data_IF_443491573983
#
_entry.id   IF_443491573983
#
_cell.length_a   1.000
_cell.length_b   1.000
_cell.length_c   1.000
_cell.angle_alpha   90.00
_cell.angle_beta   90.00
_cell.angle_gamma   90.00
#
_symmetry.space_group_name_H-M   'P 1'
#
loop_
_entity.id
_entity.type
_entity.pdbx_description
1 polymer ?
#
# COMPACT_ATOMS: atom_id res chain seq x y z
N UNK A 1 -29.46 -25.44 -1.93
CA UNK A 1 -28.76 -25.67 -3.24
C UNK A 1 -27.58 -24.54 -3.65
N UNK A 2 -26.53 -25.01 -3.13
CA UNK A 2 -25.09 -23.94 -3.04
C UNK A 2 -24.91 -23.18 -4.45
N UNK A 3 -24.97 -22.30 -4.40
CA UNK A 3 -24.68 -21.81 -6.13
C UNK A 3 -23.14 -21.20 -5.52
N UNK A 4 -22.21 -22.03 -6.10
CA UNK A 4 -20.79 -21.87 -6.28
C UNK A 4 -20.43 -21.36 -7.56
N UNK A 5 -20.05 -20.20 -7.77
CA UNK A 5 -20.02 -19.02 -8.79
C UNK A 5 -18.49 -19.37 -9.00
N UNK A 6 -17.76 -20.30 -10.06
CA UNK A 6 -16.35 -20.38 -10.43
C UNK A 6 -16.49 -19.42 -11.35
N UNK A 7 -15.42 -18.08 -10.88
CA UNK A 7 -14.53 -17.23 -11.74
C UNK A 7 -13.38 -17.86 -11.10
N UNK A 8 -13.25 -17.87 -13.17
CA UNK A 8 -11.79 -18.38 -13.51
C UNK A 8 -11.31 -17.30 -13.27
N UNK A 9 -10.08 -17.27 -12.09
CA UNK A 9 -9.16 -16.43 -11.89
C UNK A 9 -7.95 -16.27 -13.23
N UNK A 10 -8.17 -15.47 -13.89
CA UNK A 10 -7.21 -15.32 -14.90
C UNK A 10 -5.58 -14.37 -13.94
N UNK A 11 -5.02 -14.85 -14.86
CA UNK A 11 -3.46 -14.35 -13.49
C UNK A 11 -3.69 -12.97 -12.86
N UNK A 12 -3.09 -13.21 -11.78
CA UNK A 12 -3.39 -11.41 -10.35
C UNK A 12 -2.52 -10.50 -10.88
N UNK A 13 -2.23 -9.83 -11.59
CA UNK A 13 -1.80 -8.14 -11.93
C UNK A 13 -2.26 -7.53 -10.86
N UNK A 14 -1.25 -6.79 -9.55
CA UNK A 14 -1.70 -6.37 -8.32
C UNK A 14 -2.02 -4.38 -8.62
N UNK A 15 -1.56 -4.57 -10.25
CA UNK A 15 -1.64 -3.30 -10.96
C UNK A 15 -1.77 -2.84 -11.77
N UNK A 16 -2.53 -1.96 -12.82
CA UNK A 16 -2.39 -2.06 -14.55
C UNK A 16 -1.54 -0.58 -14.93
N UNK A 17 -0.60 0.24 -13.82
CA UNK A 17 -0.26 1.67 -14.37
C UNK A 17 1.07 1.02 -14.97
N UNK A 18 1.62 1.61 -16.53
CA UNK A 18 2.47 2.19 -17.17
C UNK A 18 3.77 2.73 -15.94
N UNK A 19 2.85 3.78 -15.27
CA UNK A 19 3.81 3.97 -14.26
C UNK A 19 4.58 3.50 -13.31
N UNK A 20 4.50 1.97 -12.92
CA UNK A 20 4.66 1.09 -11.86
C UNK A 20 6.12 0.26 -12.51
N UNK A 21 6.13 0.25 -13.87
CA UNK A 21 7.62 0.05 -14.58
C UNK A 21 8.66 0.58 -13.38
N UNK A 22 8.97 1.87 -13.42
CA UNK A 22 9.85 2.60 -12.85
C UNK A 22 9.66 2.17 -11.27
N UNK A 23 11.60 1.70 -10.78
CA UNK A 23 12.03 2.07 -9.35
C UNK A 23 11.40 0.71 -8.85
N UNK A 24 10.39 0.51 -7.79
CA UNK A 24 10.24 -0.64 -7.34
C UNK A 24 8.45 -1.16 -7.56
N UNK A 25 8.06 -0.17 -8.16
CA UNK A 25 6.83 -0.40 -8.76
C UNK A 25 6.04 1.24 -7.92
N UNK A 26 4.91 0.80 -7.79
CA UNK A 26 3.24 1.78 -7.04
C UNK A 26 4.07 1.32 -5.51
N UNK A 27 3.72 2.21 -4.91
CA UNK A 27 4.24 2.13 -3.24
C UNK A 27 2.46 2.60 -2.67
N UNK A 28 2.48 1.27 -2.26
CA UNK A 28 0.92 1.18 -1.19
C UNK A 28 1.14 1.51 0.14
N UNK A 29 0.19 2.54 0.93
CA UNK A 29 0.13 2.72 1.76
C UNK A 29 -0.66 1.97 3.22
N UNK A 30 0.02 1.61 4.28
CA UNK A 30 -0.34 0.38 5.34
C UNK A 30 -1.93 0.93 5.99
N UNK A 31 -2.66 1.65 5.04
CA UNK A 31 -3.72 2.35 6.21
C UNK A 31 -4.86 1.18 5.78
N UNK A 32 -4.66 0.65 7.05
CA UNK A 32 -5.92 -0.44 7.56
C UNK A 32 -7.58 0.19 7.74
N UNK A 33 -8.42 -0.79 8.07
CA UNK A 33 -9.57 -0.45 8.15
C UNK A 33 -10.04 0.79 7.72
N UNK A 34 -10.82 1.73 8.83
CA UNK A 34 -10.92 2.87 8.83
C UNK A 34 -10.11 4.15 8.30
N UNK A 35 -8.89 3.90 8.19
CA UNK A 35 -7.55 4.85 8.04
C UNK A 35 -7.62 5.15 6.25
N UNK A 36 -8.47 3.88 5.66
CA UNK A 36 -8.41 4.22 4.11
C UNK A 36 -9.64 5.34 4.11
N UNK A 37 -10.64 5.13 4.40
CA UNK A 37 -11.75 6.25 4.67
C UNK A 37 -11.20 7.79 5.22
N UNK A 38 -10.18 8.13 5.70
CA UNK A 38 -9.54 8.92 6.30
C UNK A 38 -8.00 9.42 5.24
N UNK A 39 -8.21 9.80 4.47
CA UNK A 39 -7.36 9.86 2.98
C UNK A 39 -5.62 9.03 3.40
N UNK A 40 -5.96 8.15 4.22
CA UNK A 40 -5.03 7.15 4.59
C UNK A 40 -3.69 7.57 6.25
N UNK A 41 -4.46 8.62 6.44
CA UNK A 41 -3.78 9.17 7.53
C UNK A 41 -3.96 7.55 8.88
N UNK A 42 -2.42 7.98 9.55
CA UNK A 42 -2.04 6.88 10.81
C UNK A 42 -1.45 7.30 11.46
N UNK A 43 -0.49 7.87 11.38
CA UNK A 43 0.88 8.16 12.48
C UNK A 43 0.02 8.98 14.07
N UNK A 44 -0.47 9.72 13.89
CA UNK A 44 -1.50 10.60 14.94
C UNK A 44 -2.61 9.28 15.27
N UNK A 45 -2.95 8.32 14.76
CA UNK A 45 -4.19 7.62 14.59
C UNK A 45 -4.13 6.73 16.21
N UNK A 46 -4.78 6.86 16.83
CA UNK A 46 -5.30 5.65 18.36
C UNK A 46 -6.18 5.48 18.56
N UNK A 47 -6.43 4.15 18.29
CA UNK A 47 -7.55 3.14 18.70
C UNK A 47 -7.43 1.99 18.86
N UNK A 48 -8.27 1.27 19.77
CA UNK A 48 -8.96 0.25 20.72
C UNK A 48 -9.03 -0.59 19.74
N UNK A 49 -10.08 -0.57 18.53
CA UNK A 49 -10.55 -1.17 17.55
C UNK A 49 -10.17 -1.24 15.99
N UNK A 50 -8.86 -0.51 16.15
CA UNK A 50 -8.19 -0.77 14.59
C UNK A 50 -6.37 -0.97 14.58
N UNK A 51 -6.19 -2.19 13.96
CA UNK A 51 -4.50 -2.24 14.22
C UNK A 51 -4.18 -1.20 12.89
N UNK A 52 -3.06 -0.07 13.64
CA UNK A 52 -2.29 0.38 13.06
C UNK A 52 -0.75 0.09 12.92
N UNK A 53 -0.15 -0.64 11.68
CA UNK A 53 1.10 -0.22 11.56
C UNK A 53 1.81 0.61 10.97
N UNK A 54 1.62 1.63 10.60
CA UNK A 54 1.81 2.84 10.09
C UNK A 54 2.59 3.35 11.18
N UNK A 55 2.20 3.11 12.73
CA UNK A 55 3.24 3.51 14.26
C UNK A 55 2.75 2.35 14.78
N UNK A 56 3.79 1.97 15.47
CA UNK A 56 3.87 0.61 15.97
C UNK A 56 3.37 1.13 17.30
N UNK A 57 3.85 2.42 18.15
CA UNK A 57 3.19 2.90 19.08
C UNK A 57 1.73 2.66 19.33
N UNK A 58 1.17 2.67 18.42
CA UNK A 58 -0.31 2.57 18.49
C UNK A 58 -0.70 1.10 19.07
N UNK A 59 -0.16 0.02 19.30
CA UNK A 59 -0.38 -1.53 19.37
C UNK A 59 -0.94 -1.37 21.38
N UNK A 60 -0.50 -0.60 22.36
CA UNK A 60 -0.93 -0.42 23.20
C UNK A 60 -1.62 -0.06 23.10
N UNK A 61 -2.44 0.74 22.65
CA UNK A 61 -3.89 0.70 23.16
C UNK A 61 -4.94 -0.54 21.71
N UNK A 62 -4.34 -0.99 23.08
CA UNK A 62 -5.51 -2.79 22.93
C UNK A 62 -6.27 -2.59 24.29
N UNK A 63 -7.54 -3.46 23.99
CA UNK A 63 -7.94 -4.06 25.06
C UNK A 63 -7.92 -4.91 25.89
N UNK A 64 -7.19 -4.71 26.66
CA UNK A 64 -6.58 -5.92 27.48
C UNK A 64 -7.14 -7.56 27.39
N UNK A 65 -8.62 -7.65 27.28
CA UNK A 65 -9.35 -8.89 27.29
C UNK A 65 -10.18 -9.08 25.79
N UNK A 66 -9.24 -8.50 24.38
CA UNK A 66 -9.84 -9.15 23.51
C UNK A 66 -8.42 -8.92 22.81
N UNK A 67 -8.36 -9.55 21.37
CA UNK A 67 -7.50 -9.70 20.14
C UNK A 67 -8.41 -9.03 19.51
N UNK A 68 -7.69 -8.54 18.46
CA UNK A 68 -7.98 -7.82 17.35
C UNK A 68 -7.75 -8.75 16.17
N UNK A 69 -8.45 -9.12 15.08
CA UNK A 69 -8.09 -9.34 13.91
C UNK A 69 -8.56 -8.62 12.87
N UNK A 70 -7.89 -8.29 11.63
CA UNK A 70 -8.12 -7.64 10.47
C UNK A 70 -7.88 -7.74 8.91
N UNK A 71 -8.90 -7.81 8.41
CA UNK A 71 -8.74 -8.12 6.97
C UNK A 71 -9.41 -7.12 5.59
N UNK A 72 -8.18 -7.49 5.11
CA UNK A 72 -8.95 -6.24 3.89
C UNK A 72 -8.73 -6.88 2.42
N UNK A 73 -9.54 -6.17 1.72
CA UNK A 73 -9.74 -6.42 -0.11
C UNK A 73 -9.40 -5.12 -0.31
N UNK A 74 -9.38 -4.88 -1.65
CA UNK A 74 -9.85 -3.60 -2.26
C UNK A 74 -10.07 -4.38 -4.00
N UNK A 75 -11.09 -3.35 -4.24
CA UNK A 75 -10.77 -3.50 -5.91
C UNK A 75 -11.10 -1.56 -6.63
N UNK A 76 -9.55 -2.16 -7.69
CA UNK A 76 -9.44 -0.83 -8.52
C UNK A 76 -10.03 -0.62 -9.66
N UNK A 77 -11.03 0.21 -9.89
CA UNK A 77 -10.99 0.18 -11.24
C UNK A 77 -10.10 1.92 -11.75
N UNK A 78 -9.57 1.99 -12.58
CA UNK A 78 -8.37 2.73 -13.48
C UNK A 78 -8.82 2.79 -15.02
N UNK A 79 -8.87 3.85 -15.26
CA UNK A 79 -8.81 4.17 -16.62
C UNK A 79 -7.36 5.46 -17.27
N UNK A 80 -7.10 5.11 -18.25
CA UNK A 80 -6.23 5.49 -18.62
C UNK A 80 -6.30 6.12 -19.84
N UNK A 81 -5.71 7.36 -20.32
CA UNK A 81 -6.06 8.79 -21.27
C UNK A 81 -4.59 8.94 -21.60
N UNK A 82 -4.44 8.86 -22.90
CA UNK A 82 -3.49 9.06 -23.09
C UNK A 82 -3.49 9.80 -25.02
N UNK A 83 -3.97 11.14 -25.01
CA UNK A 83 -3.85 11.90 -26.43
C UNK A 83 -5.74 11.81 -26.42
N UNK A 84 -6.11 11.10 -27.72
CA UNK A 84 -7.30 10.40 -27.76
C UNK A 84 -7.84 9.18 -27.84
N UNK A 85 -6.66 8.15 -26.99
CA UNK A 85 -6.81 7.26 -26.93
C UNK A 85 -7.41 7.17 -25.42
N UNK A 86 -8.38 6.09 -25.18
CA UNK A 86 -8.56 5.80 -23.41
C UNK A 86 -9.04 4.10 -23.26
N UNK A 87 -8.52 3.53 -22.22
CA UNK A 87 -8.39 2.29 -21.73
C UNK A 87 -9.10 2.40 -20.29
N UNK A 88 -9.62 0.96 -19.68
CA UNK A 88 -10.00 0.95 -18.75
C UNK A 88 -9.68 -0.53 -18.03
N UNK A 89 -9.26 -0.50 -16.47
CA UNK A 89 -8.82 -2.14 -15.97
C UNK A 89 -9.49 -1.78 -14.88
N UNK A 90 -9.85 -3.56 -14.32
CA UNK A 90 -10.25 -3.54 -13.48
C UNK A 90 -9.48 -4.08 -12.26
N UNK A 91 -9.10 -4.58 -11.47
CA UNK A 91 -7.75 -5.09 -10.27
C UNK A 91 -8.57 -5.67 -9.31
N UNK A 92 -8.19 -6.59 -8.44
CA UNK A 92 -8.88 -6.85 -7.28
C UNK A 92 -7.51 -7.50 -6.34
N UNK A 93 -6.95 -6.99 -5.07
CA UNK A 93 -6.25 -7.34 -4.09
C UNK A 93 -6.50 -7.92 -2.79
N UNK A 94 -5.65 -8.20 -1.83
CA UNK A 94 -5.87 -8.69 -0.63
C UNK A 94 -4.79 -7.41 -0.29
N UNK A 95 -4.68 -6.62 0.00
CA UNK A 95 -4.48 -5.60 0.95
C UNK A 95 -3.49 -5.76 1.75
N UNK A 96 -4.23 -6.40 3.16
CA UNK A 96 -3.45 -6.88 3.95
C UNK A 96 -3.99 -7.72 5.46
N UNK A 97 -3.87 -8.59 5.70
CA UNK A 97 -3.86 -9.78 7.02
C UNK A 97 -3.24 -9.08 8.44
N UNK A 98 -4.03 -9.12 9.23
CA UNK A 98 -3.23 -8.41 10.56
C UNK A 98 -4.13 -9.01 12.04
N UNK A 99 -3.29 -9.14 12.97
CA UNK A 99 -3.95 -9.81 14.31
C UNK A 99 -2.96 -8.34 15.52
N UNK A 100 -3.61 -8.07 16.66
CA UNK A 100 -3.05 -7.20 17.56
C UNK A 100 -3.86 -7.85 18.85
N UNK A 101 -2.94 -8.63 19.77
CA UNK A 101 -3.11 -8.73 21.12
C UNK A 101 -2.20 -8.29 22.08
N UNK A 102 -3.50 -7.82 23.30
CA UNK A 102 -2.79 -7.45 24.89
C UNK A 102 -2.05 -8.35 24.99
N UNK A 103 -0.65 -7.98 25.35
CA UNK A 103 0.09 -8.80 26.84
C UNK A 103 0.28 -8.46 28.10
N UNK A 104 0.01 -7.35 28.13
CA UNK A 104 -0.86 -6.45 29.36
C UNK A 104 -1.47 -5.46 29.12
N UNK A 105 -2.03 -4.56 30.27
CA UNK A 105 -2.27 -3.77 30.13
C UNK A 105 -2.52 -2.21 29.50
N UNK A 106 -0.79 -2.27 29.50
CA UNK A 106 -0.20 -1.33 28.58
C UNK A 106 0.91 -1.41 27.53
N UNK A 107 0.77 -3.10 27.26
CA UNK A 107 1.58 -3.51 26.51
C UNK A 107 1.00 -4.42 25.39
N UNK A 108 0.83 -3.43 24.11
CA UNK A 108 0.36 -4.37 22.50
C UNK A 108 1.61 -5.03 22.09
N UNK A 109 1.20 -6.23 21.45
CA UNK A 109 1.84 -7.20 20.48
C UNK A 109 0.90 -6.70 19.18
N UNK A 110 1.41 -6.91 17.86
CA UNK A 110 0.91 -6.87 16.65
C UNK A 110 1.79 -7.66 15.59
N UNK A 111 1.16 -8.48 15.12
CA UNK A 111 1.65 -9.03 13.69
C UNK A 111 0.94 -9.28 12.49
N UNK A 112 1.31 -8.95 11.09
CA UNK A 112 0.50 -8.95 10.08
C UNK A 112 1.15 -9.21 8.73
N UNK A 113 0.46 -8.85 7.56
CA UNK A 113 0.82 -9.28 6.14
C UNK A 113 0.34 -8.19 5.34
N UNK A 114 1.04 -7.19 4.91
CA UNK A 114 0.81 -6.38 4.00
C UNK A 114 0.99 -5.74 2.69
N UNK A 115 0.97 -5.44 1.51
CA UNK A 115 1.50 -4.89 0.55
C UNK A 115 2.08 -3.91 0.57
N UNK A 116 3.90 -3.89 0.29
CA UNK A 116 4.66 -2.66 0.62
C UNK A 116 4.61 -2.12 -1.23
N UNK A 117 4.46 -2.74 -1.93
CA UNK A 117 4.40 -1.89 -3.41
C UNK A 117 3.86 -2.76 -4.49
N UNK A 118 3.35 -2.51 -5.76
CA UNK A 118 2.44 -3.23 -6.71
C UNK A 118 3.57 -2.81 -8.56
N UNK A 119 3.75 -3.94 -8.62
CA UNK A 119 4.08 -3.80 -10.02
C UNK A 119 2.70 -4.69 -11.33
N UNK A 120 2.60 -3.92 -12.07
CA UNK A 120 1.77 -4.11 -13.31
C UNK A 120 1.28 -3.26 -14.05
N UNK A 121 1.91 -3.78 -15.68
CA UNK A 121 1.60 -3.29 -16.55
C UNK A 121 1.54 -4.00 -17.90
N UNK A 122 0.46 -3.46 -18.68
CA UNK A 122 0.98 -4.56 -20.10
C UNK A 122 0.46 -3.69 -21.11
N UNK A 123 1.41 -3.54 -22.26
CA UNK A 123 1.37 -2.62 -23.47
C UNK A 123 2.06 -2.94 -24.39
N UNK A 124 1.94 -2.94 -25.58
CA UNK A 124 2.22 -3.18 -26.98
C UNK A 124 3.13 -2.22 -27.71
N UNK A 125 3.82 -2.22 -28.35
CA UNK A 125 4.88 -0.95 -29.93
C UNK A 125 5.09 -2.07 -30.97
N UNK A 126 4.18 -1.47 -31.89
CA UNK A 126 5.01 -1.81 -32.88
C UNK A 126 5.69 -1.37 -34.06
N UNK A 127 6.71 -1.75 -34.87
CA UNK A 127 7.04 -0.36 -35.57
C UNK A 127 7.73 -0.90 -37.38
N UNK A 128 8.13 -0.61 -38.00
CA UNK A 128 9.20 -1.30 -38.73
C UNK A 128 10.16 -0.71 -38.99
N UNK A 129 11.37 -2.04 -39.64
CA UNK A 129 12.73 -1.71 -39.59
C UNK A 129 12.62 -2.62 -41.56
N UNK A 130 13.84 -1.75 -42.21
CA UNK A 130 14.13 -2.15 -43.60
C UNK A 130 15.14 -3.03 -43.59
N UNK A 131 15.20 -4.15 -43.72
CA UNK A 131 16.17 -5.06 -43.69
C UNK A 131 17.29 -5.23 -45.26
N UNK A 132 18.37 -5.74 -44.83
CA UNK A 132 19.30 -5.43 -45.69
C UNK A 132 18.80 -5.71 -47.07
N UNK A 133 18.27 -6.29 -47.59
CA UNK A 133 17.52 -6.57 -49.02
C UNK A 133 16.59 -5.48 -49.34
N UNK A 134 16.51 -4.24 -48.32
CA UNK A 134 15.40 -3.11 -48.78
C UNK A 134 13.84 -3.37 -48.78
N UNK A 135 13.43 -4.69 -48.06
CA UNK A 135 11.92 -4.69 -47.54
C UNK A 135 11.85 -4.39 -46.25
N UNK A 136 10.44 -3.64 -46.18
CA UNK A 136 9.94 -3.56 -44.78
C UNK A 136 9.87 -5.04 -43.87
N UNK A 137 10.21 -4.76 -42.75
CA UNK A 137 10.38 -5.60 -41.83
C UNK A 137 9.55 -5.23 -40.67
N UNK A 138 7.63 -5.06 -40.21
CA UNK A 138 7.06 -5.32 -38.97
C UNK A 138 7.48 -6.28 -38.13
N UNK A 139 7.66 -5.44 -37.17
CA UNK A 139 8.06 -6.31 -35.69
C UNK A 139 6.86 -5.65 -34.58
N UNK A 140 6.79 -6.44 -33.52
CA UNK A 140 5.62 -5.92 -32.56
C UNK A 140 6.59 -6.37 -31.15
N UNK A 141 6.66 -5.45 -30.26
CA UNK A 141 7.34 -5.56 -29.05
C UNK A 141 6.18 -5.65 -27.75
N UNK A 142 5.76 -6.32 -27.44
CA UNK A 142 5.18 -6.49 -26.28
C UNK A 142 5.26 -6.33 -24.83
N UNK A 143 5.62 -5.13 -23.77
CA UNK A 143 5.84 -5.47 -22.40
C UNK A 143 5.02 -5.89 -22.00
N UNK A 144 5.24 -6.69 -20.41
CA UNK A 144 4.88 -7.07 -19.46
C UNK A 144 5.30 -7.29 -18.33
N UNK A 145 4.91 -6.41 -16.97
CA UNK A 145 5.37 -7.02 -15.68
C UNK A 145 4.11 -7.18 -14.85
N UNK A 146 4.70 -8.05 -13.86
CA UNK A 146 3.70 -8.62 -12.49
C UNK A 146 4.62 -8.41 -11.45
N UNK A 147 3.88 -8.73 -9.98
CA UNK A 147 4.37 -8.44 -8.96
C UNK A 147 4.68 -7.75 -7.96
N UNK A 148 5.32 -7.48 -6.58
CA UNK A 148 5.41 -6.64 -5.77
C UNK A 148 6.26 -7.60 -5.03
N UNK A 149 6.31 -6.16 -3.95
CA UNK A 149 6.80 -6.66 -2.11
C UNK A 149 6.24 -6.21 -1.78
N UNK A 150 5.98 -7.71 -0.57
CA UNK A 150 5.13 -7.62 0.18
C UNK A 150 5.96 -7.68 1.85
N UNK A 151 4.71 -7.03 2.42
CA UNK A 151 5.81 -6.91 4.05
C UNK A 151 5.05 -7.77 5.14
N UNK A 152 5.55 -8.67 5.89
CA UNK A 152 5.20 -9.13 7.05
C UNK A 152 5.61 -8.59 8.44
N UNK A 153 5.29 -8.19 8.73
CA UNK A 153 5.41 -7.45 10.31
C UNK A 153 5.99 -8.33 11.46
N UNK A 154 6.37 -7.78 12.72
CA UNK A 154 6.04 -8.37 13.87
C UNK A 154 6.47 -6.95 15.03
N UNK A 155 5.76 -6.88 15.61
CA UNK A 155 5.49 -5.28 16.35
C UNK A 155 5.06 -5.56 17.32
N UNK A 156 5.56 -4.37 18.45
CA UNK A 156 5.11 -4.30 19.60
C UNK A 156 5.38 -2.78 20.24
N UNK A 157 4.49 -2.73 21.26
CA UNK A 157 4.63 -1.56 22.20
C UNK A 157 4.37 -1.26 23.32
N UNK A 158 4.87 -0.30 24.35
CA UNK A 158 4.84 -0.14 25.58
C UNK A 158 4.00 1.43 25.85
N UNK A 159 2.94 1.23 26.58
CA UNK A 159 2.77 2.82 26.94
C UNK A 159 3.44 3.28 28.65
N UNK A 160 4.18 4.52 28.41
CA UNK A 160 4.70 4.95 29.76
C UNK A 160 3.77 6.03 30.15
N UNK A 161 3.82 6.42 31.30
CA UNK A 161 3.31 7.53 31.91
C UNK A 161 2.46 7.76 31.63
N UNK A 162 1.22 6.90 31.17
CA UNK A 162 0.30 6.96 30.27
C UNK A 162 -0.42 7.70 29.47
N UNK A 163 0.86 8.41 28.90
CA UNK A 163 0.60 9.31 28.07
C UNK A 163 1.49 8.91 26.74
N UNK A 164 3.12 8.65 26.78
CA UNK A 164 3.58 8.30 26.07
C UNK A 164 3.81 6.95 25.77
N UNK A 165 3.70 6.41 24.25
CA UNK A 165 3.44 5.20 23.67
C UNK A 165 4.99 5.01 22.97
N UNK A 166 5.68 4.35 23.15
CA UNK A 166 7.14 3.67 22.34
C UNK A 166 6.47 2.69 21.81
N UNK A 167 6.82 2.31 20.58
CA UNK A 167 6.80 1.02 20.10
C UNK A 167 7.68 0.46 18.35
N UNK A 168 7.98 -0.47 17.82
CA UNK A 168 8.72 -1.03 17.23
C UNK A 168 8.18 -2.62 16.36
N UNK A 169 8.70 -1.95 14.77
CA UNK A 169 8.50 -3.10 14.13
C UNK A 169 9.90 -3.70 13.43
N UNK A 170 9.96 -5.14 13.35
CA UNK A 170 10.61 -6.10 12.33
C UNK A 170 9.68 -6.15 11.53
N UNK A 171 10.30 -5.63 10.38
CA UNK A 171 9.54 -6.09 9.16
C UNK A 171 10.37 -7.15 8.04
N UNK A 172 9.94 -7.76 7.66
CA UNK A 172 10.58 -8.64 6.62
C UNK A 172 9.56 -8.71 5.18
N UNK A 173 10.80 -7.84 4.40
CA UNK A 173 9.75 -7.29 2.62
C UNK A 173 10.80 -8.84 2.01
N UNK A 174 10.03 -8.93 1.12
CA UNK A 174 9.75 -10.42 0.23
C UNK A 174 8.97 -10.24 -1.07
N UNK A 175 9.37 -10.80 -1.90
CA UNK A 175 8.61 -10.70 -3.51
C UNK A 175 9.45 -10.63 -4.25
N UNK A 176 8.54 -10.49 -5.46
CA UNK A 176 9.58 -10.42 -7.17
C UNK A 176 9.04 -9.28 -7.79
N UNK A 177 9.75 -8.65 -8.63
CA UNK A 177 9.08 -7.96 -9.92
C UNK A 177 9.44 -8.50 -10.70
N UNK A 178 8.71 -8.69 -11.91
CA UNK A 178 9.11 -9.39 -12.99
C UNK A 178 8.89 -8.65 -14.44
N UNK A 179 9.92 -7.86 -14.83
CA UNK A 179 9.82 -7.47 -16.34
C UNK A 179 9.88 -8.33 -17.36
N UNK A 180 8.91 -7.99 -18.50
CA UNK A 180 9.10 -8.83 -19.70
C UNK A 180 8.90 -8.01 -21.20
N UNK A 181 9.96 -8.48 -21.71
CA UNK A 181 9.52 -7.97 -23.32
C UNK A 181 9.56 -8.79 -23.96
N UNK A 182 8.86 -8.86 -25.02
CA UNK A 182 8.92 -9.77 -25.83
C UNK A 182 8.94 -9.20 -27.61
N UNK A 183 9.71 -9.74 -28.31
CA UNK A 183 9.79 -9.01 -29.66
C UNK A 183 9.48 -9.89 -30.71
N UNK A 184 8.36 -10.16 -30.93
CA UNK A 184 8.13 -10.63 -32.31
C UNK A 184 8.32 -9.76 -33.73
N UNK A 185 8.07 -11.09 -34.84
CA UNK A 185 8.10 -10.81 -36.44
C UNK A 185 6.58 -11.13 -36.78
N UNK A 186 5.55 -10.75 -36.62
CA UNK A 186 4.08 -11.42 -37.29
C UNK A 186 4.07 -11.77 -38.52
N UNK A 187 4.90 -10.99 -39.34
CA UNK A 187 4.61 -11.65 -41.25
C UNK A 187 5.68 -12.32 -41.19
N UNK A 188 6.75 -13.11 -40.49
CA UNK A 188 7.93 -13.49 -41.12
C UNK A 188 8.25 -14.43 -39.67
N UNK A 189 7.52 -15.59 -40.31
CA UNK A 189 7.56 -16.68 -39.42
C UNK A 189 8.82 -17.78 -39.20
N UNK A 190 10.16 -17.30 -40.30
CA UNK A 190 11.46 -16.99 -40.10
C UNK A 190 12.50 -17.01 -39.39
N UNK A 191 11.68 -15.66 -38.31
CA UNK A 191 12.62 -15.05 -37.37
C UNK A 191 11.75 -15.54 -35.81
N UNK A 192 12.78 -15.97 -35.20
CA UNK A 192 12.44 -16.62 -34.24
C UNK A 192 12.37 -15.39 -32.94
N UNK A 193 11.11 -14.96 -32.34
CA UNK A 193 10.94 -14.30 -31.12
C UNK A 193 12.01 -13.72 -30.36
N UNK A 194 12.13 -12.82 -29.66
CA UNK A 194 13.06 -12.49 -28.57
C UNK A 194 12.23 -12.33 -27.66
N UNK A 195 12.77 -13.35 -26.42
CA UNK A 195 11.79 -12.77 -25.11
C UNK A 195 12.44 -12.40 -23.86
N UNK A 196 12.74 -11.60 -23.34
CA UNK A 196 13.35 -10.77 -22.17
C UNK A 196 12.88 -10.65 -20.67
N UNK A 197 13.34 -11.57 -20.00
CA UNK A 197 12.56 -11.66 -18.49
C UNK A 197 13.55 -10.99 -17.31
N UNK A 198 13.12 -10.10 -17.02
CA UNK A 198 14.65 -9.31 -15.58
C UNK A 198 13.22 -9.70 -14.12
N UNK A 199 13.75 -10.43 -13.86
CA UNK A 199 13.53 -10.88 -12.53
C UNK A 199 14.20 -10.33 -11.33
N UNK A 200 13.76 -9.63 -10.38
CA UNK A 200 14.41 -8.71 -8.94
C UNK A 200 13.36 -9.32 -7.76
N UNK A 201 14.25 -10.58 -7.21
CA UNK A 201 13.59 -11.32 -5.70
C UNK A 201 14.38 -10.66 -4.47
N UNK A 202 13.35 -9.78 -3.67
CA UNK A 202 13.80 -9.22 -2.54
C UNK A 202 13.62 -10.06 -1.32
N UNK A 203 14.41 -10.06 -0.07
CA UNK A 203 14.61 -10.92 0.88
C UNK A 203 15.03 -10.12 1.92
N UNK A 204 14.59 -9.08 2.43
CA UNK A 204 15.31 -7.81 3.28
C UNK A 204 14.82 -7.74 4.41
N UNK A 205 15.30 -7.98 5.79
CA UNK A 205 14.69 -7.27 7.11
C UNK A 205 15.07 -5.74 7.56
N UNK A 206 13.84 -4.84 7.69
CA UNK A 206 13.91 -3.76 8.16
C UNK A 206 13.42 -3.17 9.59
N UNK A 207 13.89 -2.38 10.40
CA UNK A 207 13.05 -2.15 11.63
C UNK A 207 12.27 -0.26 11.20
N UNK A 208 11.16 -0.17 11.82
CA UNK A 208 10.63 1.28 12.24
C UNK A 208 10.49 1.26 13.71
N UNK A 209 10.46 2.34 13.79
CA UNK A 209 10.77 3.09 15.34
C UNK A 209 9.22 3.96 15.13
N UNK A 210 8.48 3.77 16.60
CA UNK A 210 7.26 4.58 16.76
C UNK A 210 7.05 5.08 17.77
N UNK A 211 6.49 6.57 18.36
CA UNK A 211 6.35 6.98 18.79
C UNK A 211 5.07 7.73 19.07
N UNK A 212 4.54 7.86 20.45
CA UNK A 212 3.09 8.39 20.62
C UNK A 212 3.08 9.00 21.91
N UNK A 213 2.39 10.47 21.55
CA UNK A 213 2.21 10.99 22.85
C UNK A 213 0.39 11.35 22.73
N UNK A 214 -0.26 10.86 23.83
CA UNK A 214 -1.89 11.28 24.03
C UNK A 214 -1.91 12.18 24.92
N UNK A 215 -2.80 13.10 25.14
CA UNK A 215 -2.67 14.46 26.34
C UNK A 215 -4.46 14.54 25.50
N UNK A 216 -4.91 14.37 27.15
CA UNK A 216 -6.43 14.55 27.27
C UNK A 216 -6.54 15.87 28.12
N UNK A 217 -7.39 17.01 27.69
CA UNK A 217 -7.79 17.99 28.15
C UNK A 217 -9.41 17.85 28.90
N UNK A 218 -9.69 17.74 29.99
CA UNK A 218 -10.83 17.66 30.70
C UNK A 218 -10.95 16.14 30.08
N UNK A 219 -12.85 15.99 30.54
CA UNK A 219 -13.44 14.72 29.51
C UNK A 219 -13.25 14.41 28.51
N UNK A 220 -13.47 15.60 27.62
CA UNK A 220 -14.20 15.36 26.39
C UNK A 220 -12.74 15.65 24.82
N UNK A 221 -11.85 16.20 25.25
CA UNK A 221 -10.77 16.28 24.34
C UNK A 221 -9.56 15.45 24.37
N UNK A 222 -9.25 15.13 23.53
CA UNK A 222 -8.07 14.25 23.51
C UNK A 222 -7.89 14.72 22.57
N UNK A 223 -6.00 14.68 22.35
CA UNK A 223 -5.19 14.62 21.64
C UNK A 223 -3.82 14.17 21.72
N UNK A 224 -3.63 13.56 19.83
CA UNK A 224 -2.26 12.40 19.79
C UNK A 224 -1.41 13.20 19.18
N UNK A 225 0.01 13.47 19.33
CA UNK A 225 1.11 13.25 18.31
C UNK A 225 1.54 12.00 17.93
N UNK A 226 2.01 11.62 16.59
CA UNK A 226 2.44 10.09 16.32
C UNK A 226 3.97 10.97 15.39
N UNK A 227 5.28 10.14 15.75
CA UNK A 227 6.52 10.23 14.94
C UNK A 227 6.85 8.77 14.91
N UNK A 228 6.87 7.98 13.32
CA UNK A 228 7.30 7.29 13.32
C UNK A 228 8.79 7.69 11.85
N UNK A 229 9.72 6.33 12.13
CA UNK A 229 10.99 6.68 11.58
C UNK A 229 11.83 5.44 11.38
N UNK A 230 11.57 5.21 9.73
CA UNK A 230 12.21 3.97 9.41
C UNK A 230 13.90 4.46 8.89
N UNK A 231 14.94 3.90 9.48
CA UNK A 231 16.09 3.80 8.83
C UNK A 231 16.30 3.85 7.41
N UNK A 232 17.10 4.06 6.27
CA UNK A 232 17.79 3.85 5.30
C UNK A 232 18.87 2.65 4.99
N UNK A 233 18.84 2.20 3.94
CA UNK A 233 19.73 1.03 3.83
C UNK A 233 19.79 0.16 2.46
N UNK A 234 20.51 -0.93 2.32
CA UNK A 234 20.54 -1.51 1.19
C UNK A 234 19.72 -2.64 1.82
N UNK A 235 19.04 -3.16 0.71
CA UNK A 235 18.10 -4.62 0.12
C UNK A 235 18.70 -5.54 0.02
N UNK A 236 18.34 -6.59 0.24
CA UNK A 236 19.39 -7.96 -0.14
C UNK A 236 18.27 -8.51 -1.26
N UNK A 237 18.86 -8.45 -2.23
CA UNK A 237 18.02 -8.45 -3.71
C UNK A 237 18.77 -9.03 -4.48
N UNK A 238 18.33 -10.28 -5.40
CA UNK A 238 18.33 -11.19 -6.45
C UNK A 238 18.48 -10.60 -7.51
N UNK A 239 19.21 -10.13 -8.76
CA UNK A 239 18.62 -10.08 -10.17
C UNK A 239 19.19 -10.74 -11.12
N UNK A 240 17.92 -11.39 -11.90
CA UNK A 240 18.60 -12.24 -13.15
C UNK A 240 17.91 -11.76 -14.21
N UNK A 241 18.71 -11.82 -15.43
CA UNK A 241 18.26 -11.27 -16.45
C UNK A 241 17.98 -12.60 -17.49
N UNK A 242 16.76 -13.10 -17.83
CA UNK A 242 16.64 -14.53 -18.91
C UNK A 242 16.36 -13.95 -20.46
N UNK A 243 17.16 -14.58 -21.06
CA UNK A 243 17.06 -14.16 -22.29
C UNK A 243 16.63 -15.17 -23.37
N UNK A 244 15.76 -15.66 -24.04
CA UNK A 244 15.32 -16.51 -24.46
C UNK A 244 15.11 -16.09 -26.19
N UNK A 245 15.38 -16.84 -26.82
CA UNK A 245 15.45 -16.84 -28.52
C UNK A 245 14.83 -18.21 -29.06
N UNK A 246 16.16 -18.86 -29.69
CA UNK A 246 16.44 -20.66 -30.13
C UNK A 246 16.67 -20.81 -29.35
N UNK A 247 17.58 -20.28 -27.67
CA UNK A 247 18.43 -21.20 -27.00
C UNK A 247 17.96 -20.04 -26.01
N UNK A 248 18.10 -20.44 -24.35
CA UNK A 248 17.76 -19.45 -23.22
C UNK A 248 19.29 -19.40 -22.07
N UNK A 249 19.48 -18.02 -22.62
CA UNK A 249 20.54 -17.44 -21.60
C UNK A 249 20.25 -16.89 -20.34
N UNK A 250 20.63 -17.48 -19.07
CA UNK A 250 20.29 -17.13 -17.77
C UNK A 250 21.77 -16.33 -17.38
N UNK A 251 21.74 -15.22 -16.85
CA UNK A 251 22.80 -14.12 -16.51
C UNK A 251 22.06 -13.43 -15.05
N UNK A 252 23.50 -13.65 -14.45
CA UNK A 252 22.68 -13.28 -12.67
C UNK A 252 23.87 -11.97 -12.77
N UNK A 253 23.46 -10.77 -11.81
CA UNK A 253 24.09 -9.75 -11.63
C UNK A 253 24.27 -9.41 -10.14
N UNK A 254 25.12 -10.59 -9.90
CA UNK A 254 25.42 -10.02 -8.65
C UNK A 254 26.29 -9.04 -8.46
N UNK A 255 26.11 -8.23 -7.22
CA UNK A 255 26.88 -6.84 -6.51
C UNK A 255 26.10 -5.47 -7.12
N UNK A 256 24.97 -5.54 -7.69
CA UNK A 256 23.83 -4.15 -8.06
C UNK A 256 23.79 -4.20 -6.75
N UNK A 257 23.71 -3.01 -6.32
CA UNK A 257 23.17 -2.64 -4.56
C UNK A 257 21.33 -1.91 -5.43
N UNK A 258 20.58 -2.22 -4.40
CA UNK A 258 19.32 -1.65 -4.07
C UNK A 258 19.06 -1.23 -2.79
N UNK A 259 18.45 -0.05 -2.61
CA UNK A 259 18.40 0.79 -1.63
C UNK A 259 16.72 0.63 -1.31
N UNK A 260 16.39 0.83 0.14
CA UNK A 260 15.61 1.32 0.96
C UNK A 260 15.34 2.82 1.54
N UNK A 261 14.48 3.63 1.32
CA UNK A 261 14.69 4.95 1.79
C UNK A 261 14.48 5.18 3.70
N UNK A 262 15.25 6.21 4.30
CA UNK A 262 14.77 6.82 5.51
C UNK A 262 13.44 7.09 5.23
N UNK A 263 12.28 6.88 5.75
CA UNK A 263 11.41 7.21 5.86
C UNK A 263 10.53 8.20 7.44
N UNK A 264 10.34 9.20 7.39
CA UNK A 264 10.05 10.02 8.12
C UNK A 264 8.11 10.64 8.14
N UNK A 265 7.61 9.71 9.00
CA UNK A 265 6.08 10.00 9.19
C UNK A 265 5.74 10.94 10.51
N UNK A 266 4.76 11.84 10.71
CA UNK A 266 4.42 12.69 11.29
C UNK A 266 3.03 12.88 11.62
N UNK A 267 2.82 12.39 12.93
CA UNK A 267 0.84 13.01 12.40
C UNK A 267 0.40 13.70 13.63
N UNK A 268 -1.01 13.94 13.66
CA UNK A 268 -1.52 15.15 14.53
C UNK A 268 -2.73 13.88 14.66
N UNK A 269 -3.58 13.71 16.06
CA UNK A 269 -5.24 13.84 15.40
C UNK A 269 -5.67 14.27 16.92
N UNK A 270 -6.79 15.09 16.76
CA UNK A 270 -7.76 15.79 17.94
C UNK A 270 -9.13 14.99 18.14
N UNK A 271 -9.45 14.51 19.06
CA UNK A 271 -10.68 13.60 19.17
C UNK A 271 -11.66 14.36 20.22
N UNK A 272 -12.52 14.40 20.12
CA UNK A 272 -13.84 15.67 20.52
C UNK A 272 -14.91 14.18 20.96
N UNK A 273 -14.77 14.11 22.19
CA UNK A 273 -16.03 13.15 22.89
C UNK A 273 -16.63 12.21 22.48
N UNK A 274 -15.02 11.31 22.00
CA UNK A 274 -14.97 10.48 21.30
C UNK A 274 -15.75 9.93 19.93
N UNK A 275 -16.54 11.29 19.45
CA UNK A 275 -17.60 11.38 18.26
C UNK A 275 -16.74 12.01 17.22
N UNK A 276 -16.22 13.17 17.55
CA UNK A 276 -15.56 13.69 16.20
C UNK A 276 -13.99 13.63 15.78
N UNK A 277 -13.48 13.02 15.19
CA UNK A 277 -12.12 12.51 15.02
C UNK A 277 -11.37 13.48 13.95
N UNK A 278 -10.37 14.48 13.89
CA UNK A 278 -9.55 14.95 12.91
C UNK A 278 -8.28 14.78 13.07
N UNK A 279 -7.92 14.78 11.77
CA UNK A 279 -6.22 14.24 11.93
C UNK A 279 -5.67 14.61 10.34
N UNK A 280 -4.19 14.59 10.63
CA UNK A 280 -3.38 15.20 9.64
C UNK A 280 -1.71 14.41 9.46
N UNK A 281 -1.35 13.84 8.66
CA UNK A 281 -0.21 13.17 8.67
C UNK A 281 0.73 14.34 7.45
N UNK A 282 1.80 13.72 7.83
CA UNK A 282 2.89 14.56 6.84
C UNK A 282 4.49 12.83 6.80
N UNK A 283 4.49 13.11 5.83
CA UNK A 283 5.61 11.48 5.37
C UNK A 283 6.65 11.74 4.44
N UNK A 284 7.90 11.77 5.00
CA UNK A 284 8.53 11.88 3.89
C UNK A 284 9.89 10.81 3.58
N UNK A 285 9.89 10.25 2.41
CA UNK A 285 10.98 9.28 1.76
C UNK A 285 11.93 9.70 1.08
N UNK A 286 12.84 9.50 1.49
CA UNK A 286 14.39 10.25 0.99
C UNK A 286 14.72 9.06 -0.06
N UNK A 287 14.36 8.79 -1.34
CA UNK A 287 14.31 8.42 -2.45
C UNK A 287 15.50 8.06 -3.25
N UNK A 288 15.70 9.56 -3.63
CA UNK A 288 17.09 10.05 -3.99
C UNK A 288 18.49 9.76 -3.39
N UNK A 289 18.40 9.35 -2.23
CA UNK A 289 19.56 8.88 -1.58
C UNK A 289 19.79 7.71 -1.97
N UNK A 290 18.76 6.64 -2.47
CA UNK A 290 18.86 5.58 -2.12
C UNK A 290 19.81 4.67 -3.98
N UNK A 291 20.37 4.05 -4.07
CA UNK A 291 20.90 3.34 -5.08
C UNK A 291 19.33 2.21 -5.55
N UNK A 292 19.75 2.57 -6.81
CA UNK A 292 18.83 1.50 -7.74
C UNK A 292 19.50 1.23 -8.90
N UNK A 293 20.04 -0.02 -9.15
CA UNK A 293 21.20 -0.68 -10.16
C UNK A 293 22.05 -0.46 -9.96
N UNK A 294 22.97 -0.42 -8.72
CA UNK A 294 24.03 0.64 -8.39
C UNK A 294 23.50 2.70 -8.64
N UNK A 295 22.90 3.04 -8.73
CA UNK A 295 22.70 4.33 -9.51
C UNK A 295 22.09 4.93 -8.15
N UNK A 296 22.62 6.01 -7.58
CA UNK A 296 22.02 6.63 -6.73
C UNK A 296 21.49 7.66 -7.18
N UNK A 297 20.21 8.68 -6.86
CA UNK A 297 19.74 9.90 -7.44
C UNK A 297 19.06 9.52 -8.82
N UNK A 298 18.90 8.23 -8.76
CA UNK A 298 17.88 7.62 -10.02
C UNK A 298 16.42 7.87 -9.31
N UNK A 299 16.39 7.81 -8.11
CA UNK A 299 14.66 7.85 -7.37
C UNK A 299 14.39 9.20 -7.02
N UNK A 300 13.19 9.84 -7.00
CA UNK A 300 13.33 11.54 -6.30
C UNK A 300 12.41 11.28 -5.06
N UNK A 301 12.72 12.30 -4.47
CA UNK A 301 12.18 12.82 -2.83
C UNK A 301 10.66 12.38 -3.33
N UNK A 302 10.41 11.55 -2.36
CA UNK A 302 8.85 11.04 -2.28
C UNK A 302 8.17 12.31 -0.73
N UNK A 303 7.13 12.90 -0.54
CA UNK A 303 6.22 13.67 0.18
C UNK A 303 5.01 13.34 0.41
N UNK A 304 4.20 12.98 1.20
CA UNK A 304 2.93 13.39 1.13
C UNK A 304 2.33 13.86 2.40
N UNK A 305 1.06 14.38 1.77
CA UNK A 305 0.16 14.73 2.71
C UNK A 305 -1.11 14.19 2.87
N UNK A 306 -1.70 14.07 4.17
CA UNK A 306 -2.81 13.65 4.12
C UNK A 306 -3.57 14.28 5.31
N UNK A 307 -5.32 14.46 5.06
CA UNK A 307 -6.02 14.89 5.73
C UNK A 307 -6.90 13.77 6.14
N UNK A 308 -7.71 13.99 7.22
CA UNK A 308 -8.94 12.83 7.77
C UNK A 308 -9.35 13.24 8.52
N UNK A 309 -11.07 12.99 8.40
CA UNK A 309 -12.18 13.21 9.76
C UNK A 309 -12.88 11.76 9.76
N UNK A 310 -13.17 11.75 11.02
CA UNK A 310 -14.14 10.35 11.51
C UNK A 310 -14.91 11.22 12.31
N UNK A 311 -16.37 11.46 12.24
CA UNK A 311 -17.24 11.48 12.53
C UNK A 311 -18.81 10.07 12.94
N UNK A 312 -18.69 10.50 14.61
CA UNK A 312 -19.91 8.76 15.01
C UNK A 312 -20.75 9.53 15.97
N UNK A 313 -22.25 9.42 15.14
CA UNK A 313 -23.70 10.02 15.33
C UNK A 313 -23.72 10.27 17.20
N UNK A 314 -23.44 9.06 17.57
CA UNK A 314 -23.46 8.75 19.36
C UNK A 314 -22.40 7.54 19.59
N UNK A 315 -21.91 7.85 20.70
CA UNK A 315 -21.24 6.74 21.40
C UNK A 315 -22.26 5.42 21.75
N UNK A 316 -23.70 5.83 22.25
CA UNK A 316 -24.61 4.85 22.74
C UNK A 316 -25.78 5.16 21.42
N UNK A 317 -25.55 4.23 20.84
CA UNK A 317 -26.59 4.26 19.40
C UNK A 317 -28.37 3.56 19.95
N UNK A 318 -29.16 4.62 19.98
CA UNK A 318 -30.14 4.10 19.73
C UNK A 318 -30.92 3.52 18.66
N UNK A 319 -30.62 3.92 17.46
CA UNK A 319 -30.50 3.77 16.05
C UNK A 319 -29.19 3.12 15.33
N UNK A 320 -29.05 2.03 14.45
CA UNK A 320 -28.38 1.32 13.58
C UNK A 320 -27.22 2.50 13.52
N UNK A 321 -27.62 3.65 12.70
CA UNK A 321 -27.30 4.75 11.85
C UNK A 321 -26.49 5.49 12.67
N UNK A 322 -27.24 5.87 13.67
CA UNK A 322 -26.54 6.33 14.88
C UNK A 322 -24.90 6.01 15.34
N UNK A 323 -24.70 4.18 14.72
CA UNK A 323 -23.93 3.74 15.42
C UNK A 323 -23.23 3.88 14.03
N UNK A 324 -23.43 4.47 13.12
CA UNK A 324 -22.11 4.37 12.14
C UNK A 324 -21.15 5.58 11.62
N UNK A 325 -19.73 4.77 11.51
CA UNK A 325 -18.91 5.80 11.89
C UNK A 325 -18.76 6.63 10.25
N UNK A 326 -19.25 7.74 10.44
CA UNK A 326 -18.63 8.65 8.41
C UNK A 326 -17.16 8.74 8.40
N UNK A 327 -16.57 8.87 7.72
CA UNK A 327 -15.37 9.16 7.09
C UNK A 327 -15.05 9.90 5.92
N UNK A 328 -14.16 10.82 5.77
CA UNK A 328 -13.92 11.68 4.63
C UNK A 328 -12.59 11.82 4.96
N UNK A 329 -11.84 12.20 3.90
CA UNK A 329 -10.48 12.12 3.67
C UNK A 329 -9.57 12.96 2.54
N UNK A 330 -8.40 13.40 2.47
CA UNK A 330 -7.94 13.48 1.03
C UNK A 330 -6.71 13.88 1.22
N UNK A 331 -5.44 13.89 0.37
CA UNK A 331 -4.56 13.62 0.30
C UNK A 331 -3.88 14.07 -0.99
N UNK A 332 -2.52 14.38 -1.11
CA UNK A 332 -1.27 14.71 -1.84
C UNK A 332 -0.10 13.92 -1.90
N UNK A 333 0.42 13.47 -3.17
CA UNK A 333 1.44 13.08 -2.65
C UNK A 333 1.84 13.12 -4.19
N UNK A 334 3.68 13.65 -3.68
CA UNK A 334 4.48 13.30 -5.25
C UNK A 334 4.88 12.37 -5.15
N UNK A 335 5.18 11.97 -6.42
CA UNK A 335 6.05 10.01 -6.73
C UNK A 335 7.63 10.29 -6.27
N UNK A 336 7.88 8.94 -6.08
CA UNK A 336 9.57 8.63 -6.15
C UNK A 336 9.96 8.57 -7.24
N UNK A 337 9.36 8.36 -8.18
CA UNK A 337 9.70 8.08 -9.77
C UNK A 337 10.24 9.52 -10.24
N UNK A 338 11.44 9.44 -10.79
CA UNK A 338 11.95 10.17 -10.99
C UNK A 338 11.66 10.40 -13.05
N UNK A 339 11.11 11.43 -13.59
CA UNK A 339 10.88 11.37 -14.68
C UNK A 339 11.43 13.17 -14.95
N UNK A 340 12.24 12.71 -16.18
CA UNK A 340 12.03 14.25 -16.41
C UNK A 340 11.69 15.07 -17.65
N UNK A 341 10.66 16.38 -17.29
CA UNK A 341 11.16 17.86 -16.82
C UNK A 341 11.09 17.47 -15.39
N UNK A 342 9.97 16.96 -14.57
CA UNK A 342 9.14 16.43 -13.30
C UNK A 342 8.74 15.72 -13.42
N UNK A 343 8.68 15.47 -11.91
CA UNK A 343 7.75 14.23 -10.99
C UNK A 343 6.34 14.11 -11.24
N UNK A 344 5.95 13.06 -11.41
CA UNK A 344 4.36 12.99 -10.96
C UNK A 344 3.80 12.94 -9.62
N UNK A 345 2.64 13.56 -9.73
CA UNK A 345 1.87 13.80 -8.52
C UNK A 345 0.80 12.87 -8.79
N UNK A 346 0.32 13.04 -7.00
CA UNK A 346 -1.14 11.74 -7.00
C UNK A 346 -2.10 13.09 -6.19
N UNK A 347 -3.44 13.59 -6.17
CA UNK A 347 -4.35 13.79 -5.53
C UNK A 347 -5.56 13.05 -5.26
N UNK A 348 -5.77 12.74 -4.28
CA UNK A 348 -6.89 11.72 -4.10
C UNK A 348 -7.74 11.83 -3.02
N UNK A 349 -9.13 11.48 -3.24
CA UNK A 349 -10.44 11.85 -2.43
C UNK A 349 -10.65 10.53 -1.67
N UNK A 350 -11.14 10.26 -0.23
CA UNK A 350 -11.63 9.38 0.21
C UNK A 350 -13.27 9.25 1.39
N UNK A 351 -13.88 8.40 1.17
CA UNK A 351 -14.77 8.34 2.07
C UNK A 351 -14.91 6.98 2.42
N UNK A 352 -15.56 6.51 3.90
CA UNK A 352 -15.70 5.47 4.08
C UNK A 352 -16.73 5.84 5.34
N UNK A 353 -17.20 4.32 5.94
CA UNK A 353 -18.25 3.88 6.66
C UNK A 353 -17.82 2.70 7.74
N UNK A 354 -17.26 2.86 8.58
CA UNK A 354 -17.56 1.95 9.99
C UNK A 354 -18.59 1.41 10.25
N UNK A 355 -19.08 -0.08 9.76
CA UNK A 355 -20.52 -0.24 10.18
C UNK A 355 -20.26 -1.58 11.04
N UNK A 356 -20.52 -1.28 12.48
CA UNK A 356 -20.93 -1.82 13.72
C UNK A 356 -21.53 -3.04 13.48
N UNK A 357 -20.83 -4.38 14.00
CA UNK A 357 -21.80 -5.48 14.09
C UNK A 357 -21.83 -5.74 15.26
N UNK A 358 -22.13 -7.14 15.50
CA UNK A 358 -22.95 -7.58 17.00
C UNK A 358 -21.69 -7.61 17.70
N UNK A 359 -21.88 -6.32 18.85
CA UNK A 359 -21.35 -5.92 20.01
C UNK A 359 -20.18 -4.95 20.07
N UNK A 360 -20.81 -4.19 18.48
CA UNK A 360 -19.63 -3.06 18.56
C UNK A 360 -18.05 -3.13 18.29
N UNK A 361 -17.71 -4.39 18.82
CA UNK A 361 -16.48 -4.89 18.94
C UNK A 361 -16.00 -4.74 17.36
N UNK A 362 -17.03 -5.85 16.61
CA UNK A 362 -16.68 -6.11 15.36
C UNK A 362 -17.12 -4.93 14.52
N UNK A 363 -16.39 -4.59 13.05
CA UNK A 363 -16.45 -3.56 12.49
C UNK A 363 -16.43 -3.98 11.24
N UNK A 364 -17.25 -3.87 10.26
CA UNK A 364 -17.16 -3.82 8.82
C UNK A 364 -16.66 -2.45 8.32
N UNK A 365 -15.75 -2.20 7.85
CA UNK A 365 -15.28 -0.61 7.31
C UNK A 365 -15.43 -1.07 5.26
N UNK A 366 -15.95 -0.37 5.06
CA UNK A 366 -15.92 0.46 3.39
C UNK A 366 -15.24 1.55 3.33
N UNK A 367 -14.72 1.42 2.48
CA UNK A 367 -13.79 3.13 1.95
C UNK A 367 -14.35 3.37 0.14
N UNK A 368 -14.31 4.39 -0.15
CA UNK A 368 -13.85 4.55 -1.74
C UNK A 368 -13.12 5.71 -1.88
N UNK A 369 -11.91 5.02 -2.58
CA UNK A 369 -11.79 6.47 -2.97
C UNK A 369 -11.10 6.68 -4.19
N UNK A 370 -10.82 8.06 -4.80
CA UNK A 370 -11.12 8.28 -6.14
C UNK A 370 -9.56 9.07 -6.15
N UNK A 371 -8.76 8.90 -6.63
CA UNK A 371 -7.35 9.20 -7.48
C UNK A 371 -7.23 9.90 -8.53
N UNK A 372 -6.48 10.64 -8.36
CA UNK A 372 -5.71 11.29 -10.52
C UNK A 372 -4.40 11.10 -10.27
N UNK A 373 -3.87 11.01 -11.62
CA UNK A 373 -2.38 11.18 -11.12
C UNK A 373 -2.22 12.53 -12.42
N UNK A 374 -1.71 13.65 -11.34
CA UNK A 374 -1.03 14.71 -12.42
C UNK A 374 0.45 14.65 -12.96
N UNK A 375 0.16 14.45 -14.18
CA UNK A 375 1.21 14.57 -14.92
C UNK A 375 1.74 15.91 -15.60
N UNK A 376 3.36 16.20 -15.41
CA UNK A 376 4.16 17.08 -15.70
C UNK A 376 4.18 18.05 -16.99
N UNK A 377 4.37 16.75 -17.79
CA UNK A 377 4.20 17.32 -19.69
C UNK A 377 2.73 16.84 -20.41
N UNK A 378 2.11 17.50 -21.00
CA UNK A 378 1.54 16.81 -22.63
C UNK A 378 1.24 15.95 -22.81
N UNK A 379 0.78 15.32 -23.52
CA UNK A 379 0.68 13.62 -23.51
C UNK A 379 0.99 12.21 -23.06
N UNK A 380 1.44 12.94 -21.86
CA UNK A 380 1.58 11.56 -21.24
C UNK A 380 0.44 11.01 -20.32
N UNK A 381 0.18 9.58 -20.24
CA UNK A 381 -0.89 9.31 -19.82
C UNK A 381 -1.62 9.38 -18.51
N UNK A 382 -2.49 10.00 -18.63
CA UNK A 382 -3.27 10.53 -17.39
C UNK A 382 -4.35 9.25 -16.69
N UNK A 383 -4.18 8.88 -15.28
CA UNK A 383 -4.70 7.56 -15.04
C UNK A 383 -5.69 8.49 -13.32
N UNK A 384 -6.78 7.83 -13.56
CA UNK A 384 -8.15 8.34 -13.06
C UNK A 384 -8.67 6.72 -12.53
N UNK A 385 -8.46 7.13 -11.42
CA UNK A 385 -8.91 5.75 -10.64
C UNK A 385 -9.58 5.88 -9.47
N UNK A 386 -10.72 4.61 -9.28
CA UNK A 386 -11.53 4.33 -8.26
C UNK A 386 -11.46 3.00 -7.74
N UNK A 387 -11.10 3.19 -6.01
CA UNK A 387 -10.69 2.23 -5.19
C UNK A 387 -11.87 2.07 -4.58
N UNK A 388 -12.19 0.65 -4.47
CA UNK A 388 -13.38 0.43 -3.20
C UNK A 388 -12.28 -1.04 -2.37
N UNK A 389 -12.59 -0.40 -1.05
CA UNK A 389 -11.70 -0.97 -0.24
C UNK A 389 -12.75 -1.75 0.98
N UNK A 390 -12.61 -3.18 1.08
CA UNK A 390 -13.16 -3.91 2.21
C UNK A 390 -13.03 -4.53 3.30
N UNK A 391 -12.79 -3.97 4.86
CA UNK A 391 -12.19 -4.55 5.67
C UNK A 391 -13.25 -5.10 6.70
N UNK A 392 -12.64 -5.97 7.50
CA UNK A 392 -13.15 -6.85 8.50
C UNK A 392 -12.67 -6.87 10.16
N UNK A 393 -12.69 -5.48 10.65
CA UNK A 393 -12.15 -5.41 12.09
C UNK A 393 -12.79 -6.43 13.19
N UNK A 394 -12.23 -7.62 12.92
CA UNK A 394 -12.80 -8.58 14.26
C UNK A 394 -12.47 -8.53 15.31
N UNK A 395 -12.84 -8.47 16.53
CA UNK A 395 -12.58 -8.60 17.79
C UNK A 395 -13.80 -9.90 18.77
N UNK A 396 -12.97 -10.28 19.61
CA UNK A 396 -13.03 -11.33 20.43
C UNK A 396 -12.50 -11.23 21.92
N UNK A 397 -13.26 -11.47 23.03
CA UNK A 397 -12.72 -11.61 24.13
C UNK A 397 -12.05 -12.56 24.14
N UNK A 398 -10.90 -12.74 24.61
CA UNK A 398 -9.80 -13.93 24.83
C UNK A 398 -10.05 -14.10 26.66
N UNK A 399 -8.96 -15.20 26.87
CA UNK A 399 -9.45 -15.85 28.64
C UNK A 399 -10.51 -15.65 29.56
N UNK A 400 -12.08 -15.77 28.91
CA UNK A 400 -13.31 -16.02 29.97
C UNK A 400 -13.22 -17.38 29.91
N UNK A 401 -12.91 -18.08 31.00
CA UNK A 401 -13.70 -19.38 30.81
C UNK A 401 -14.54 -19.47 31.38
N UNK A 402 -15.36 -20.01 30.39
CA UNK A 402 -16.89 -20.49 30.00
C UNK A 402 -17.17 -21.16 30.79
N UNK A 403 -18.08 -21.05 31.95
CA UNK A 403 -18.74 -22.35 32.92
C UNK A 403 -19.61 -23.02 32.17
N UNK A 404 -19.78 -24.12 32.13
CA UNK A 404 -20.86 -25.39 31.32
C UNK A 404 -21.41 -24.78 32.84
N UNK A 405 -22.76 -24.82 32.70
CA UNK A 405 -24.05 -25.74 33.82
C UNK A 405 -24.28 -26.92 32.89
#
# INVERSE_FOLDING_TARGET
MLFLFYWSVSAQNNTFSPYSRYGYGIISEPAFGGASGMGGIGYGLRSSGQINPMNPASYSAVDSLSFLFDFGLSAVYTRFRENNLREARLNSNIEYAAVKIPLSKDWGLSLGLYEYTRLGYAFSSSGSLTDLDGNSLIYSNAYSASGGINNAYLGTSVLFFKHLSLGVNINYKFGSLINKSVLSYPYNAEINPTSVSNVLVVNHFNIDAGLQYEQWFGYKHRLVLGVNYTPDGLMDVNYTTTTTTLDTLIQEHPGLSFGFPQNLGLGFSYTYDNRLTLGMDFQHQAWNKTSFFGVSDSLSLRTRLALGAEFLPLNIAQRYYQAIKYRMGLYYSDSYIKFAPGNLKELGLSVGLGLPLRNQRTALNLAMEYGKTLTPLPGMVQEHYWRVKLSLAFSETWFVKRRFN
#
